data_IF_390878402457
#
_entry.id   IF_390878402457
#
_cell.length_a   1.000
_cell.length_b   1.000
_cell.length_c   1.000
_cell.angle_alpha   90.00
_cell.angle_beta   90.00
_cell.angle_gamma   90.00
#
_symmetry.space_group_name_H-M   'P 1'
#
loop_
_entity.id
_entity.type
_entity.pdbx_description
1 polymer ?
#
# COMPACT_ATOMS: atom_id res chain seq x y z
N UNK A 1 -50.59 7.05 -0.41
CA UNK A 1 -50.72 7.42 -2.05
C UNK A 1 -50.93 9.07 -2.47
N UNK A 2 -50.34 9.45 -3.01
CA UNK A 2 -50.67 11.03 -3.76
C UNK A 2 -49.49 11.56 -3.38
N UNK A 3 -48.49 11.63 -3.98
CA UNK A 3 -47.29 13.03 -4.36
C UNK A 3 -47.88 13.85 -5.86
N UNK A 4 -48.30 15.03 -5.50
CA UNK A 4 -48.21 15.45 -6.59
C UNK A 4 -48.34 17.69 -5.99
N UNK A 5 -47.49 18.24 -7.02
CA UNK A 5 -46.86 18.53 -8.29
C UNK A 5 -46.38 19.69 -8.68
N UNK A 6 -45.04 20.00 -8.89
CA UNK A 6 -44.99 21.01 -9.48
C UNK A 6 -43.13 20.98 -10.39
N UNK A 7 -43.03 21.13 -11.63
CA UNK A 7 -43.45 21.65 -12.75
C UNK A 7 -42.66 21.34 -13.82
N UNK A 8 -42.80 21.37 -14.97
CA UNK A 8 -42.05 21.06 -16.14
C UNK A 8 -41.07 22.49 -17.18
N UNK A 9 -40.27 22.14 -17.67
CA UNK A 9 -39.48 23.10 -18.67
C UNK A 9 -38.92 22.11 -19.52
N UNK A 10 -39.65 22.39 -20.62
CA UNK A 10 -38.75 22.04 -21.93
C UNK A 10 -37.87 23.45 -22.56
N UNK A 11 -37.25 22.89 -23.37
CA UNK A 11 -36.82 23.97 -24.13
C UNK A 11 -35.45 24.16 -24.72
N UNK A 12 -35.43 22.99 -26.20
CA UNK A 12 -33.76 23.19 -27.07
C UNK A 12 -34.01 24.30 -27.53
N UNK A 13 -32.49 24.91 -27.37
CA UNK A 13 -31.52 25.90 -28.56
C UNK A 13 -30.26 25.19 -29.32
N UNK A 14 -30.73 24.82 -30.67
CA UNK A 14 -29.12 24.83 -30.90
C UNK A 14 -28.57 26.19 -31.32
N UNK A 15 -27.41 25.66 -31.20
CA UNK A 15 -26.61 26.46 -32.16
C UNK A 15 -25.37 25.49 -32.56
N UNK A 16 -25.04 25.51 -34.13
CA UNK A 16 -23.95 25.12 -34.48
C UNK A 16 -22.85 26.44 -34.03
N UNK A 17 -21.51 25.74 -33.91
CA UNK A 17 -20.44 25.76 -34.59
C UNK A 17 -19.66 24.81 -34.56
N UNK A 18 -18.75 24.09 -35.40
CA UNK A 18 -17.76 23.41 -35.80
C UNK A 18 -16.43 24.22 -35.45
N UNK A 19 -15.80 23.61 -34.29
CA UNK A 19 -14.61 24.25 -34.93
C UNK A 19 -13.52 22.82 -34.55
N UNK A 20 -12.95 22.69 -35.14
CA UNK A 20 -11.78 21.53 -35.41
C UNK A 20 -11.05 21.19 -34.34
N UNK A 21 -11.12 19.81 -33.85
CA UNK A 21 -10.21 18.96 -33.07
C UNK A 21 -8.77 19.41 -33.15
N UNK A 22 -8.04 20.27 -32.15
CA UNK A 22 -6.82 20.26 -32.28
C UNK A 22 -6.41 19.10 -31.16
N UNK A 23 -6.16 17.99 -31.74
CA UNK A 23 -5.02 17.02 -30.92
C UNK A 23 -4.04 18.11 -30.66
N UNK A 24 -3.93 18.12 -29.10
CA UNK A 24 -3.19 19.15 -28.42
C UNK A 24 -2.34 18.12 -27.33
N UNK A 25 -1.23 17.22 -28.50
CA UNK A 25 -0.58 15.83 -27.76
C UNK A 25 0.60 16.28 -28.65
N UNK A 26 1.82 16.99 -27.98
CA UNK A 26 2.80 17.04 -29.06
C UNK A 26 3.64 18.63 -29.01
N UNK A 27 3.05 19.54 -28.99
CA UNK A 27 3.50 20.96 -28.55
C UNK A 27 4.49 21.14 -27.26
N UNK A 28 4.12 20.09 -26.68
CA UNK A 28 4.91 20.79 -25.17
C UNK A 28 5.88 19.71 -24.77
N UNK A 29 6.37 18.61 -26.17
CA UNK A 29 7.54 17.45 -25.80
C UNK A 29 8.41 18.50 -27.12
N UNK A 30 7.70 18.67 -27.63
CA UNK A 30 8.56 19.14 -28.86
C UNK A 30 9.38 20.66 -27.95
N UNK A 31 8.82 21.58 -27.43
CA UNK A 31 9.18 22.54 -26.78
C UNK A 31 10.27 22.45 -25.87
N UNK A 32 10.23 21.02 -24.98
CA UNK A 32 11.06 20.40 -24.49
C UNK A 32 12.71 20.21 -25.43
N UNK A 33 12.42 19.31 -26.60
CA UNK A 33 13.59 18.68 -27.55
C UNK A 33 14.00 19.78 -28.01
N UNK A 34 13.03 21.28 -28.42
CA UNK A 34 14.23 22.57 -28.76
C UNK A 34 14.70 23.42 -27.73
N UNK A 35 14.81 22.93 -25.96
CA UNK A 35 15.78 23.53 -25.37
C UNK A 35 17.32 22.58 -25.37
N UNK A 36 17.04 21.80 -26.24
CA UNK A 36 18.70 21.42 -26.01
C UNK A 36 19.65 21.53 -27.15
N UNK A 37 19.11 22.06 -28.25
CA UNK A 37 19.48 22.62 -29.40
C UNK A 37 20.30 24.09 -29.43
N UNK A 38 20.60 24.63 -28.67
CA UNK A 38 21.14 26.31 -28.49
C UNK A 38 22.41 26.58 -27.78
N UNK A 39 23.10 25.59 -28.17
CA UNK A 39 24.60 26.38 -27.89
C UNK A 39 25.37 25.86 -29.08
N UNK A 40 25.82 27.01 -29.89
CA UNK A 40 26.83 27.43 -30.66
C UNK A 40 27.98 27.06 -30.19
N UNK A 41 29.17 25.71 -31.35
CA UNK A 41 29.93 25.94 -30.70
C UNK A 41 30.82 24.36 -30.25
N UNK A 42 31.47 23.66 -31.09
CA UNK A 42 32.69 22.45 -31.09
C UNK A 42 31.76 21.20 -31.45
N UNK A 43 32.49 21.02 -32.21
CA UNK A 43 32.52 19.12 -33.04
C UNK A 43 33.17 18.26 -31.76
N UNK A 44 32.77 17.00 -32.04
CA UNK A 44 32.79 15.75 -31.16
C UNK A 44 31.73 15.41 -30.54
N UNK A 45 31.88 13.68 -30.19
CA UNK A 45 30.52 12.98 -29.82
C UNK A 45 29.62 12.90 -30.10
N UNK A 46 29.10 11.81 -31.16
CA UNK A 46 28.08 11.10 -31.39
C UNK A 46 27.54 9.95 -31.01
N UNK A 47 28.07 9.47 -29.90
CA UNK A 47 28.30 8.12 -29.63
C UNK A 47 27.89 7.59 -28.44
N UNK A 48 27.76 8.72 -27.57
CA UNK A 48 27.60 8.70 -26.32
C UNK A 48 26.08 8.68 -25.74
N UNK A 49 25.10 9.37 -26.62
CA UNK A 49 23.80 9.55 -26.40
C UNK A 49 23.08 7.88 -26.29
N UNK A 50 23.33 6.78 -26.89
CA UNK A 50 22.83 5.36 -27.39
C UNK A 50 23.25 5.05 -25.55
N UNK A 51 23.78 5.59 -24.99
CA UNK A 51 24.21 5.00 -23.69
C UNK A 51 23.44 5.86 -22.39
N UNK A 52 23.13 7.02 -22.54
CA UNK A 52 22.56 7.64 -21.47
C UNK A 52 20.86 7.19 -21.83
N UNK A 53 20.40 6.58 -23.00
CA UNK A 53 19.47 6.57 -23.45
C UNK A 53 18.76 4.80 -22.28
N UNK A 54 19.99 4.36 -22.16
CA UNK A 54 19.68 3.04 -21.86
C UNK A 54 19.64 3.27 -20.55
N UNK A 55 20.52 3.72 -19.83
CA UNK A 55 20.54 4.30 -17.92
C UNK A 55 19.36 4.89 -17.61
N UNK A 56 18.64 5.30 -18.71
CA UNK A 56 17.34 5.97 -18.21
C UNK A 56 16.25 4.73 -18.24
N UNK A 57 16.40 3.50 -18.65
CA UNK A 57 15.28 2.50 -18.92
C UNK A 57 15.99 2.00 -17.98
N UNK A 58 17.94 1.45 -17.41
CA UNK A 58 18.10 0.44 -15.90
C UNK A 58 17.40 1.15 -14.72
N UNK A 59 17.86 2.72 -14.74
CA UNK A 59 16.70 3.61 -13.55
C UNK A 59 15.40 3.29 -13.55
N UNK A 60 14.36 3.13 -14.64
CA UNK A 60 13.48 2.82 -14.58
C UNK A 60 13.13 1.55 -14.19
N UNK A 61 13.77 0.48 -13.93
CA UNK A 61 13.91 -1.15 -13.76
C UNK A 61 14.47 -1.34 -12.45
N UNK A 62 14.74 0.08 -11.75
CA UNK A 62 15.65 0.03 -10.28
C UNK A 62 14.41 0.68 -9.71
N UNK A 63 13.19 0.12 -10.22
CA UNK A 63 11.29 0.29 -9.41
C UNK A 63 11.73 -0.16 -7.89
N UNK A 64 12.29 -0.73 -7.41
CA UNK A 64 12.76 -1.80 -5.72
C UNK A 64 13.65 -1.45 -5.49
N UNK A 65 14.41 -0.38 -4.51
CA UNK A 65 15.59 0.60 -4.21
C UNK A 65 15.90 -0.89 -2.90
N UNK A 66 16.96 -1.44 -3.27
CA UNK A 66 17.84 -2.33 -2.06
C UNK A 66 16.94 -2.34 -0.59
N UNK A 67 16.85 -0.81 -0.28
CA UNK A 67 16.06 -0.53 0.83
C UNK A 67 14.62 -1.23 0.72
N UNK A 68 13.77 -1.12 -0.16
CA UNK A 68 12.36 -2.03 -0.24
C UNK A 68 12.13 -3.09 -0.02
N UNK A 69 13.48 -3.94 -0.53
CA UNK A 69 13.56 -5.50 -0.46
C UNK A 69 14.08 -5.89 0.84
N UNK A 70 14.84 -5.02 1.37
CA UNK A 70 15.41 -5.06 2.81
C UNK A 70 13.85 -4.83 3.65
N UNK A 71 13.36 -3.52 3.62
CA UNK A 71 12.21 -3.97 4.41
C UNK A 71 11.04 -4.35 4.21
N UNK A 72 10.81 -5.07 2.94
CA UNK A 72 9.72 -5.95 2.53
C UNK A 72 10.69 -7.26 3.53
N UNK A 73 11.05 -7.94 3.37
CA UNK A 73 11.78 -8.95 4.11
C UNK A 73 11.51 -8.77 5.62
N UNK A 74 12.38 -8.05 5.72
CA UNK A 74 11.98 -7.58 7.80
C UNK A 74 10.92 -7.79 8.10
N UNK A 75 9.60 -6.90 7.48
CA UNK A 75 7.91 -7.24 7.30
C UNK A 75 7.35 -8.48 7.09
N UNK A 76 7.70 -9.77 6.22
CA UNK A 76 7.88 -10.79 6.08
C UNK A 76 8.11 -11.54 7.39
N UNK A 77 9.76 -11.71 7.61
CA UNK A 77 10.22 -11.93 9.01
C UNK A 77 9.18 -11.87 10.54
N UNK A 78 9.19 -10.51 10.11
CA UNK A 78 8.07 -10.00 11.24
C UNK A 78 6.79 -11.02 11.42
N UNK A 79 6.13 -11.31 10.17
CA UNK A 79 4.75 -11.92 10.71
C UNK A 79 5.15 -13.22 10.54
N UNK A 80 6.27 -13.93 10.21
CA UNK A 80 6.27 -15.75 10.67
C UNK A 80 6.52 -15.53 12.16
N UNK A 81 7.40 -14.61 12.83
CA UNK A 81 7.29 -14.92 14.12
C UNK A 81 6.12 -15.02 14.91
N UNK A 82 5.01 -14.02 14.41
CA UNK A 82 3.79 -13.84 14.89
C UNK A 82 3.21 -15.70 14.51
N UNK A 83 3.20 -16.06 13.24
CA UNK A 83 2.38 -17.42 12.99
C UNK A 83 2.96 -18.64 13.64
N UNK A 84 4.43 -18.30 14.13
CA UNK A 84 5.17 -19.59 14.72
C UNK A 84 4.47 -19.12 16.49
N UNK A 85 4.53 -18.07 16.46
CA UNK A 85 4.04 -17.54 17.98
C UNK A 85 2.51 -18.61 18.58
N UNK A 86 1.59 -17.71 17.04
CA UNK A 86 0.34 -18.84 17.24
C UNK A 86 0.24 -19.92 17.42
N UNK A 87 0.86 -20.64 16.41
CA UNK A 87 1.14 -22.26 15.80
C UNK A 87 1.46 -23.28 17.63
N UNK A 88 2.59 -22.19 17.93
CA UNK A 88 3.14 -22.96 19.82
C UNK A 88 1.64 -22.78 20.32
N UNK A 89 0.99 -21.71 20.03
CA UNK A 89 -0.58 -22.13 21.31
C UNK A 89 -1.43 -22.61 20.99
N UNK A 90 -1.19 -22.85 19.42
CA UNK A 90 -2.65 -23.72 18.92
C UNK A 90 -1.71 -25.11 19.66
N UNK A 91 -0.85 -25.35 19.68
CA UNK A 91 0.04 -26.77 19.39
C UNK A 91 -0.22 -27.57 21.39
N UNK A 92 -0.11 -26.04 22.10
CA UNK A 92 -0.33 -26.35 23.55
C UNK A 92 -1.93 -26.48 23.79
N UNK A 93 -2.89 -25.56 23.23
CA UNK A 93 -4.79 -26.16 23.08
C UNK A 93 -4.85 -27.29 22.93
N UNK A 94 -3.79 -27.89 21.73
CA UNK A 94 -4.08 -29.24 21.13
C UNK A 94 -3.97 -30.28 22.37
N UNK A 95 -2.80 -30.07 22.93
CA UNK A 95 -2.32 -31.18 24.01
C UNK A 95 -2.97 -30.86 25.43
N UNK A 96 -4.00 -29.95 24.89
CA UNK A 96 -5.09 -29.49 26.84
C UNK A 96 -4.48 -28.64 27.54
N UNK A 97 -3.47 -27.81 27.16
CA UNK A 97 -3.23 -27.02 27.89
C UNK A 97 -3.38 -25.41 27.45
N UNK A 98 -3.05 -24.03 28.02
CA UNK A 98 -2.62 -23.06 27.57
C UNK A 98 -2.10 -22.38 28.62
N UNK A 99 -0.62 -21.59 28.22
CA UNK A 99 0.36 -21.45 28.85
C UNK A 99 -0.19 -19.38 28.92
N UNK A 100 -0.77 -19.07 30.14
CA UNK A 100 -1.01 -17.65 30.67
C UNK A 100 0.13 -16.56 29.71
N UNK A 101 1.32 -17.38 30.04
CA UNK A 101 2.24 -16.00 29.80
C UNK A 101 2.55 -16.09 28.38
N UNK A 102 2.70 -17.34 27.52
CA UNK A 102 2.35 -17.10 26.28
C UNK A 102 1.80 -16.06 25.12
N UNK A 103 -0.19 -16.04 25.66
CA UNK A 103 -1.04 -15.13 25.67
C UNK A 103 -0.38 -13.85 25.85
N UNK A 104 -0.20 -13.69 26.97
CA UNK A 104 0.74 -12.09 27.53
C UNK A 104 1.48 -11.61 26.93
N UNK A 105 2.31 -12.67 26.30
CA UNK A 105 4.04 -12.40 25.79
C UNK A 105 3.05 -11.59 24.54
N UNK A 106 2.43 -12.93 23.31
CA UNK A 106 1.38 -12.90 21.96
C UNK A 106 1.09 -10.84 22.55
N UNK A 107 -0.17 -10.58 23.46
CA UNK A 107 -1.23 -9.75 23.37
C UNK A 107 0.11 -8.66 23.65
N UNK A 108 1.37 -8.54 24.42
CA UNK A 108 2.04 -7.31 24.22
C UNK A 108 2.73 -7.15 23.05
N UNK A 109 3.47 -8.02 22.11
CA UNK A 109 3.40 -8.11 20.80
C UNK A 109 2.85 -7.67 19.77
N UNK A 110 1.44 -7.95 19.92
CA UNK A 110 0.45 -7.14 18.72
C UNK A 110 0.58 -5.79 19.45
N UNK A 111 0.26 -5.37 20.48
CA UNK A 111 0.13 -4.20 20.77
C UNK A 111 1.55 -2.83 20.40
N UNK A 112 2.63 -3.49 20.43
CA UNK A 112 3.68 -2.56 20.03
C UNK A 112 3.66 -2.65 18.62
N UNK A 113 3.20 -3.51 17.99
CA UNK A 113 3.57 -3.51 16.39
C UNK A 113 2.42 -3.11 15.80
N UNK A 114 1.35 -2.44 16.23
CA UNK A 114 -0.15 -2.02 16.09
C UNK A 114 0.58 -0.23 15.59
N UNK A 115 1.30 0.45 15.97
CA UNK A 115 2.04 1.64 15.45
C UNK A 115 2.82 1.60 13.95
N UNK A 116 3.09 0.01 13.46
CA UNK A 116 3.91 0.39 12.53
C UNK A 116 3.16 -0.64 11.38
N UNK A 117 1.97 -0.56 11.51
CA UNK A 117 1.22 -1.00 10.05
C UNK A 117 0.40 -0.62 9.73
N UNK A 118 0.39 0.19 8.26
CA UNK A 118 -0.67 0.77 7.56
C UNK A 118 -1.57 0.49 6.92
N UNK A 119 -1.56 -0.99 7.04
CA UNK A 119 -2.58 -1.84 6.26
C UNK A 119 -3.83 -1.94 7.64
N UNK A 120 -4.91 -1.15 6.90
CA UNK A 120 -6.43 -1.52 7.57
C UNK A 120 -6.87 -2.85 8.01
N UNK A 121 -6.57 -3.75 7.04
CA UNK A 121 -7.39 -5.36 7.18
C UNK A 121 -6.31 -5.96 8.39
N UNK A 122 -5.06 -6.02 7.80
CA UNK A 122 -3.91 -6.07 8.38
C UNK A 122 -4.30 -6.12 10.35
N UNK A 123 -4.68 -4.61 10.06
CA UNK A 123 -4.94 -3.99 11.81
C UNK A 123 -5.80 -4.91 12.33
N UNK A 124 -6.97 -4.90 11.63
CA UNK A 124 -8.35 -5.69 12.28
C UNK A 124 -7.67 -6.93 12.63
N UNK A 125 -7.46 -7.48 11.85
CA UNK A 125 -6.99 -9.08 12.00
C UNK A 125 -6.08 -9.51 13.32
N UNK A 126 -5.13 -8.25 13.48
CA UNK A 126 -4.42 -8.17 14.71
C UNK A 126 -5.03 -7.79 16.20
N UNK A 127 -5.78 -7.24 16.13
CA UNK A 127 -6.67 -6.83 16.97
C UNK A 127 -8.20 -7.54 17.46
N UNK A 128 -8.43 -8.85 16.08
CA UNK A 128 -9.16 -9.28 16.55
C UNK A 128 -8.22 -10.79 17.45
N UNK A 129 -7.02 -10.95 16.96
CA UNK A 129 -5.96 -11.85 17.83
C UNK A 129 -5.99 -11.26 19.14
N UNK A 130 -5.49 -10.31 19.36
CA UNK A 130 -5.46 -8.86 20.48
C UNK A 130 -6.90 -9.56 21.78
N UNK A 131 -7.64 -8.92 21.09
CA UNK A 131 -8.60 -9.32 21.84
C UNK A 131 -9.38 -10.71 22.36
N UNK A 132 -9.01 -11.39 21.70
CA UNK A 132 -9.04 -13.25 22.25
C UNK A 132 -8.43 -13.56 22.74
N UNK A 133 -6.95 -13.45 22.97
CA UNK A 133 -6.07 -13.03 23.69
C UNK A 133 -6.11 -12.99 25.41
N UNK A 134 -6.75 -11.54 24.98
CA UNK A 134 -6.78 -10.65 26.35
C UNK A 134 -8.43 -11.51 26.89
N UNK A 135 -9.17 -12.07 26.18
CA UNK A 135 -10.47 -12.74 26.94
C UNK A 135 -10.02 -14.65 27.32
N UNK A 136 -9.50 -14.83 26.61
CA UNK A 136 -8.59 -16.17 27.02
C UNK A 136 -8.26 -16.32 28.40
N UNK A 137 -6.80 -14.92 28.41
CA UNK A 137 -6.57 -14.69 29.38
C UNK A 137 -7.38 -14.66 31.00
N UNK A 138 -8.16 -13.87 30.65
CA UNK A 138 -9.42 -13.38 31.37
C UNK A 138 -10.23 -14.30 32.23
N UNK A 139 -10.64 -15.60 31.32
CA UNK A 139 -11.02 -16.50 31.75
C UNK A 139 -10.29 -17.60 32.68
N UNK A 140 -8.73 -17.53 32.30
CA UNK A 140 -8.44 -18.45 33.05
C UNK A 140 -7.71 -17.62 34.34
N UNK A 141 -8.31 -16.45 34.41
CA UNK A 141 -8.03 -15.79 35.98
C UNK A 141 -9.70 -15.66 36.84
N UNK A 142 -10.36 -16.03 36.29
CA UNK A 142 -11.36 -16.25 36.63
C UNK A 142 -11.87 -17.93 37.15
N UNK A 143 -11.23 -18.70 36.37
CA UNK A 143 -10.93 -20.46 36.52
C UNK A 143 -10.13 -20.60 37.88
N UNK A 144 -9.31 -19.65 38.32
CA UNK A 144 -8.27 -19.64 39.38
C UNK A 144 -8.95 -19.26 40.94
N UNK A 145 -9.44 -18.47 40.37
CA UNK A 145 -10.55 -17.73 41.65
C UNK A 145 -11.65 -18.17 42.21
N UNK A 146 -11.90 -19.12 41.14
CA UNK A 146 -13.27 -19.76 41.83
C UNK A 146 -13.08 -21.49 42.60
#
# INVERSE_FOLDING_TARGET
MKISNSGPAKGVSKSSKKTKTSKSGGSDFASHLGKTHGNDGHSEVMETMSVASMDSILSLQEVGSSTDEENRRALYQRGEDILDRLGEIQREILSGGISVERLQNLAKLLRARRQTVDDPQLQGIMDEIELRAEVEIAKWGRSRSS
#
